data_IF_715900695346
#
_entry.id   IF_715900695346
#
_cell.length_a   1.000
_cell.length_b   1.000
_cell.length_c   1.000
_cell.angle_alpha   90.00
_cell.angle_beta   90.00
_cell.angle_gamma   90.00
#
_symmetry.space_group_name_H-M   'P 1'
#
loop_
_entity.id
_entity.type
_entity.pdbx_description
1 polymer ?
#
# COMPACT_ATOMS: atom_id res chain seq x y z
N UNK A 1 -31.01 53.47 13.61
CA UNK A 1 -29.92 53.28 12.90
C UNK A 1 -28.44 54.14 13.32
N UNK A 2 -28.50 55.69 13.36
CA UNK A 2 -27.59 56.09 13.49
C UNK A 2 -26.38 55.60 14.99
N UNK A 3 -27.43 56.51 16.23
CA UNK A 3 -27.30 55.54 17.73
C UNK A 3 -26.24 53.83 18.01
N UNK A 4 -26.75 53.06 17.07
CA UNK A 4 -26.24 51.62 16.90
C UNK A 4 -24.94 52.22 16.10
N UNK A 5 -25.09 52.46 15.00
CA UNK A 5 -23.58 52.60 14.77
C UNK A 5 -22.39 53.23 15.65
N UNK A 6 -22.65 54.42 16.17
CA UNK A 6 -21.83 55.43 17.28
C UNK A 6 -21.59 54.14 18.10
N UNK A 7 -22.30 53.28 18.99
CA UNK A 7 -22.41 52.53 19.92
C UNK A 7 -21.38 51.21 19.52
N UNK A 8 -21.28 51.15 17.82
CA UNK A 8 -20.32 49.51 18.12
C UNK A 8 -18.82 50.45 17.47
N UNK A 9 -18.92 51.64 16.64
CA UNK A 9 -17.87 52.68 16.78
C UNK A 9 -17.02 53.18 17.92
N UNK A 10 -17.92 53.06 18.93
CA UNK A 10 -16.95 53.99 20.09
C UNK A 10 -16.61 51.79 20.90
N UNK A 11 -17.27 51.17 20.65
CA UNK A 11 -16.90 49.76 21.47
C UNK A 11 -15.96 49.18 20.57
N UNK A 12 -15.43 49.63 19.35
CA UNK A 12 -14.15 49.20 18.71
C UNK A 12 -13.00 50.14 18.87
N UNK A 13 -12.77 51.29 19.20
CA UNK A 13 -12.00 51.99 19.78
C UNK A 13 -11.62 52.19 21.18
N UNK A 14 -12.65 51.30 21.96
CA UNK A 14 -12.52 50.35 23.36
C UNK A 14 -11.51 49.52 23.30
N UNK A 15 -11.70 48.65 22.44
CA UNK A 15 -10.24 47.91 22.29
C UNK A 15 -8.90 48.20 22.66
N UNK A 16 -8.17 47.72 23.43
CA UNK A 16 -6.65 47.77 23.44
C UNK A 16 -6.05 47.37 22.42
N UNK A 17 -5.54 48.21 21.39
CA UNK A 17 -4.04 48.10 20.76
C UNK A 17 -3.31 47.04 20.86
N UNK A 18 -3.13 45.84 20.28
CA UNK A 18 -2.07 45.03 20.31
C UNK A 18 -1.00 45.72 20.44
N UNK A 19 -0.29 45.55 21.62
CA UNK A 19 1.01 46.22 21.57
C UNK A 19 2.12 46.06 20.38
N UNK A 20 2.82 46.99 19.97
CA UNK A 20 3.65 46.22 18.68
C UNK A 20 4.39 45.20 19.49
N UNK A 21 4.91 44.05 19.21
CA UNK A 21 5.45 43.36 19.20
C UNK A 21 6.91 43.50 19.47
N UNK A 22 7.35 44.03 21.37
CA UNK A 22 8.00 43.86 21.58
C UNK A 22 9.04 43.06 21.11
N UNK A 23 10.18 42.99 20.39
CA UNK A 23 10.86 42.70 19.60
C UNK A 23 11.55 41.78 20.97
N UNK A 24 11.52 40.73 21.10
CA UNK A 24 11.88 39.96 22.65
C UNK A 24 13.64 39.65 22.43
N UNK A 25 14.46 40.63 22.73
CA UNK A 25 15.40 40.41 22.86
C UNK A 25 16.58 39.09 22.76
N UNK A 26 16.34 39.06 21.40
CA UNK A 26 17.58 37.65 21.91
C UNK A 26 18.23 37.49 22.80
N UNK A 27 17.78 36.80 23.63
CA UNK A 27 19.03 35.82 25.29
C UNK A 27 19.61 34.84 24.01
N UNK A 28 21.11 35.80 23.58
CA UNK A 28 22.25 35.15 23.43
C UNK A 28 22.53 33.83 24.57
N UNK A 29 21.90 32.30 23.72
CA UNK A 29 22.43 31.26 24.59
C UNK A 29 23.84 30.76 25.08
N UNK A 30 23.67 31.38 26.43
CA UNK A 30 24.75 31.58 27.42
C UNK A 30 25.51 29.42 26.87
N UNK A 31 26.67 29.91 26.45
CA UNK A 31 27.10 28.09 26.20
C UNK A 31 27.02 27.63 27.03
N UNK A 32 26.41 26.54 27.59
CA UNK A 32 25.75 25.83 28.53
C UNK A 32 26.78 25.11 27.98
N UNK A 33 27.59 24.38 28.81
CA UNK A 33 29.08 23.18 28.87
C UNK A 33 28.25 22.01 28.67
N UNK A 34 27.41 21.59 27.76
CA UNK A 34 27.14 19.90 28.10
C UNK A 34 28.40 18.83 28.02
N UNK A 35 28.61 18.67 29.62
CA UNK A 35 29.48 17.88 29.78
C UNK A 35 28.98 16.50 29.04
N UNK A 36 30.45 16.47 28.65
CA UNK A 36 30.48 14.77 27.73
C UNK A 36 30.12 13.54 28.58
N UNK A 37 29.35 13.25 29.71
CA UNK A 37 29.41 12.24 30.74
C UNK A 37 27.71 11.59 29.89
N UNK A 38 27.90 11.15 28.90
CA UNK A 38 27.08 9.33 28.72
C UNK A 38 26.75 9.23 27.48
N UNK A 39 28.14 8.63 27.35
CA UNK A 39 27.85 7.35 25.74
C UNK A 39 28.56 5.96 26.55
N UNK A 40 27.49 5.53 27.55
CA UNK A 40 27.77 4.30 28.01
C UNK A 40 26.14 4.22 27.75
N UNK A 41 26.11 3.31 26.32
CA UNK A 41 25.22 2.45 25.70
C UNK A 41 25.65 1.64 24.16
N UNK A 42 26.46 1.54 24.23
CA UNK A 42 26.32 0.63 22.41
C UNK A 42 26.74 -0.90 22.92
N UNK A 43 25.97 -1.25 23.51
CA UNK A 43 25.92 -2.82 22.84
C UNK A 43 26.61 -3.42 22.64
N UNK A 44 27.06 -4.70 23.38
CA UNK A 44 27.44 -5.72 23.31
C UNK A 44 27.53 -6.26 21.79
N UNK A 45 28.40 -6.71 21.52
CA UNK A 45 28.56 -7.46 20.25
C UNK A 45 27.65 -8.40 19.88
N UNK A 46 27.16 -9.37 18.99
CA UNK A 46 26.77 -10.37 18.96
C UNK A 46 27.72 -11.31 19.05
N UNK A 47 27.82 -12.72 19.34
CA UNK A 47 28.88 -13.69 19.32
C UNK A 47 29.00 -13.69 18.00
N UNK A 48 30.80 -14.59 18.05
CA UNK A 48 30.71 -15.06 16.41
C UNK A 48 29.33 -16.18 16.06
N UNK A 49 29.01 -15.95 14.95
CA UNK A 49 28.06 -17.02 14.10
C UNK A 49 29.00 -17.88 14.52
N UNK A 50 28.63 -19.58 14.64
CA UNK A 50 28.89 -21.30 14.57
C UNK A 50 29.47 -21.28 13.23
N UNK A 51 31.05 -21.59 13.36
CA UNK A 51 31.38 -21.63 11.96
C UNK A 51 30.82 -22.79 11.36
N UNK A 52 30.43 -23.28 9.93
CA UNK A 52 29.64 -24.38 9.40
C UNK A 52 30.19 -25.39 9.66
N UNK A 53 29.83 -26.45 10.30
CA UNK A 53 30.62 -27.86 10.58
C UNK A 53 30.23 -28.48 9.04
N UNK A 54 31.40 -29.29 9.04
CA UNK A 54 31.95 -29.90 7.59
C UNK A 54 30.54 -31.07 7.72
N UNK A 55 29.55 -30.28 6.08
CA UNK A 55 28.92 -32.00 6.01
C UNK A 55 29.70 -32.96 5.52
N UNK A 56 29.56 -33.82 6.76
CA UNK A 56 30.33 -35.84 6.15
C UNK A 56 29.81 -35.73 4.30
N UNK A 57 30.84 -35.79 3.76
CA UNK A 57 30.98 -36.45 2.25
C UNK A 57 30.15 -37.30 2.00
N UNK A 58 29.21 -37.40 0.90
CA UNK A 58 28.16 -38.61 1.08
C UNK A 58 29.24 -39.69 0.86
N UNK A 59 29.02 -41.33 1.25
CA UNK A 59 29.75 -42.18 0.96
C UNK A 59 29.27 -42.48 -0.70
N UNK A 60 30.37 -43.04 -1.67
CA UNK A 60 30.05 -43.04 -2.86
C UNK A 60 29.20 -44.13 -3.10
N UNK A 61 28.25 -44.25 -3.53
CA UNK A 61 27.51 -45.07 -3.40
C UNK A 61 28.07 -46.23 -4.77
N UNK A 62 27.86 -47.31 -4.95
CA UNK A 62 28.72 -48.32 -5.95
C UNK A 62 27.81 -47.73 -7.05
N UNK A 63 28.46 -47.58 -8.05
CA UNK A 63 27.58 -47.29 -9.21
C UNK A 63 27.59 -48.83 -9.66
N UNK A 64 26.47 -49.39 -10.69
CA UNK A 64 26.00 -50.33 -11.34
C UNK A 64 26.83 -51.01 -12.26
N UNK A 65 27.43 -51.97 -12.31
CA UNK A 65 28.48 -52.35 -13.35
C UNK A 65 27.95 -52.82 -14.50
N UNK A 66 28.02 -52.29 -15.17
CA UNK A 66 27.22 -52.55 -16.74
C UNK A 66 28.37 -53.32 -17.40
N UNK A 67 28.16 -54.64 -17.41
CA UNK A 67 28.90 -55.13 -18.66
C UNK A 67 27.94 -55.55 -19.99
N UNK A 68 28.55 -54.59 -20.68
CA UNK A 68 28.65 -54.96 -21.82
C UNK A 68 29.77 -54.97 -22.65
N UNK A 69 30.24 -56.06 -23.61
CA UNK A 69 31.46 -56.68 -23.99
C UNK A 69 31.32 -55.67 -25.73
N UNK A 70 32.02 -54.87 -25.63
CA UNK A 70 32.18 -53.87 -27.15
C UNK A 70 33.54 -53.81 -27.64
N UNK A 71 34.07 -54.42 -28.63
CA UNK A 71 34.95 -54.92 -29.55
C UNK A 71 36.07 -54.28 -29.42
N UNK A 72 37.46 -54.18 -29.23
CA UNK A 72 38.16 -53.86 -29.17
C UNK A 72 38.91 -52.44 -30.36
N UNK A 73 38.31 -51.18 -30.33
CA UNK A 73 38.77 -50.49 -31.11
C UNK A 73 40.44 -50.08 -30.74
N UNK A 74 41.26 -49.48 -31.85
CA UNK A 74 42.34 -48.91 -31.68
C UNK A 74 42.81 -47.80 -30.86
N UNK A 75 42.82 -47.34 -30.07
CA UNK A 75 42.81 -46.28 -28.93
C UNK A 75 43.12 -44.86 -29.80
N UNK A 76 42.89 -43.64 -30.38
CA UNK A 76 43.62 -42.55 -30.51
C UNK A 76 44.96 -41.90 -29.80
N UNK A 77 45.65 -41.58 -30.47
CA UNK A 77 47.03 -41.06 -29.74
C UNK A 77 46.32 -39.86 -28.67
N UNK A 78 46.83 -39.23 -27.65
CA UNK A 78 46.60 -38.62 -26.59
C UNK A 78 46.93 -37.35 -26.88
N UNK A 79 45.96 -36.41 -26.55
CA UNK A 79 45.93 -35.07 -26.79
C UNK A 79 46.95 -34.70 -26.27
N UNK A 80 47.55 -33.28 -27.38
CA UNK A 80 48.81 -32.66 -26.40
C UNK A 80 48.08 -32.07 -25.05
N UNK A 81 49.17 -31.33 -24.32
CA UNK A 81 48.80 -30.32 -23.30
C UNK A 81 48.51 -28.96 -23.61
N UNK A 82 47.19 -28.28 -23.50
CA UNK A 82 47.29 -26.51 -23.42
C UNK A 82 47.85 -26.49 -22.36
N UNK A 83 48.52 -25.30 -22.58
CA UNK A 83 49.11 -24.14 -21.84
C UNK A 83 48.02 -23.60 -20.80
N UNK A 84 47.81 -22.78 -19.87
CA UNK A 84 47.34 -22.88 -18.91
C UNK A 84 47.33 -21.01 -19.38
N UNK A 85 46.11 -20.31 -19.03
CA UNK A 85 45.92 -19.24 -19.32
C UNK A 85 46.59 -17.92 -18.67
N UNK A 86 47.01 -17.05 -19.69
CA UNK A 86 47.59 -15.71 -18.53
C UNK A 86 46.72 -14.96 -17.64
N UNK A 87 47.33 -14.53 -16.63
CA UNK A 87 46.34 -14.13 -15.56
C UNK A 87 45.57 -12.62 -15.66
N UNK A 88 44.49 -12.17 -16.17
CA UNK A 88 44.24 -11.66 -16.18
C UNK A 88 44.25 -10.37 -14.95
N UNK A 89 44.56 -9.51 -15.20
CA UNK A 89 44.86 -7.68 -14.25
C UNK A 89 43.48 -7.90 -14.05
N UNK A 90 43.90 -7.63 -12.39
CA UNK A 90 42.36 -6.76 -11.14
C UNK A 90 42.26 -5.57 -11.78
N UNK A 91 40.64 -5.30 -11.61
CA UNK A 91 40.22 -4.16 -11.98
C UNK A 91 40.60 -3.02 -10.80
N UNK A 92 40.99 -2.14 -11.00
CA UNK A 92 41.18 -1.02 -9.94
C UNK A 92 39.84 -0.62 -9.14
N UNK A 93 39.48 -0.67 -7.76
CA UNK A 93 38.64 0.03 -7.20
C UNK A 93 37.94 1.22 -7.43
N UNK A 94 36.42 1.63 -7.59
CA UNK A 94 35.98 2.85 -7.96
C UNK A 94 35.56 3.26 -6.81
N UNK A 95 35.92 4.62 -6.94
CA UNK A 95 35.82 5.36 -5.29
C UNK A 95 34.39 5.39 -5.03
N UNK A 96 34.06 5.42 -4.16
CA UNK A 96 32.62 5.24 -3.09
C UNK A 96 31.91 6.99 -3.44
N UNK A 97 30.82 6.77 -3.53
CA UNK A 97 29.96 7.85 -3.75
C UNK A 97 30.31 8.68 -2.28
N UNK A 98 29.69 9.81 -2.96
CA UNK A 98 29.58 10.81 -1.50
C UNK A 98 28.19 11.07 -1.05
N UNK A 99 28.00 11.10 0.33
CA UNK A 99 26.60 11.27 0.86
C UNK A 99 26.03 12.12 0.04
N UNK A 100 24.83 12.12 -0.01
CA UNK A 100 23.58 13.11 -0.57
C UNK A 100 23.33 13.90 0.60
N UNK A 101 22.64 14.98 0.97
CA UNK A 101 22.01 15.65 2.37
C UNK A 101 20.36 15.05 2.51
N UNK A 102 20.55 14.83 3.74
CA UNK A 102 19.35 14.73 3.75
C UNK A 102 18.20 15.94 3.69
N UNK A 103 17.08 15.24 3.21
CA UNK A 103 16.31 16.63 2.83
C UNK A 103 15.36 16.71 4.49
N UNK A 104 15.25 18.14 4.58
CA UNK A 104 14.59 18.41 5.78
C UNK A 104 13.34 17.83 6.15
N UNK A 105 12.85 17.42 7.19
CA UNK A 105 11.42 17.25 7.65
C UNK A 105 10.08 18.16 7.20
N UNK A 106 9.37 18.28 6.14
CA UNK A 106 8.16 18.88 5.45
C UNK A 106 6.88 18.74 7.04
N UNK A 107 6.42 20.17 7.15
CA UNK A 107 5.91 20.50 8.33
C UNK A 107 4.49 19.30 8.54
N UNK A 108 4.02 18.30 9.34
CA UNK A 108 2.67 17.78 8.85
C UNK A 108 1.95 19.13 8.93
N UNK A 109 0.63 18.58 8.26
CA UNK A 109 -0.63 19.43 8.53
C UNK A 109 -1.50 19.31 9.85
N UNK A 110 -2.15 20.13 10.09
CA UNK A 110 -2.99 19.89 11.38
C UNK A 110 -4.03 19.25 10.96
N UNK A 111 -5.14 18.46 11.61
CA UNK A 111 -5.77 17.55 10.98
C UNK A 111 -6.89 17.91 11.44
N UNK A 112 -7.78 18.44 10.15
CA UNK A 112 -8.85 18.60 10.37
C UNK A 112 -10.44 17.42 10.85
N UNK A 113 -11.14 18.49 11.74
CA UNK A 113 -11.95 17.61 12.57
C UNK A 113 -12.81 16.45 11.69
N UNK A 114 -12.62 15.50 12.01
CA UNK A 114 -13.31 14.53 11.50
C UNK A 114 -15.28 14.49 11.68
N UNK A 115 -15.80 14.33 10.59
CA UNK A 115 -17.09 14.27 11.17
C UNK A 115 -17.62 12.71 11.66
N UNK A 116 -18.41 12.55 12.94
CA UNK A 116 -19.18 11.55 12.73
C UNK A 116 -19.82 11.01 12.16
N UNK A 117 -19.64 9.61 12.28
CA UNK A 117 -20.36 8.39 11.50
C UNK A 117 -21.42 7.89 11.47
N UNK A 118 -22.17 8.21 10.87
CA UNK A 118 -23.89 7.82 10.68
C UNK A 118 -23.64 6.29 10.05
N UNK A 119 -24.07 5.35 10.77
CA UNK A 119 -23.92 4.31 10.91
C UNK A 119 -23.63 3.08 9.29
N UNK A 120 -23.18 2.60 9.61
CA UNK A 120 -22.51 1.42 7.98
C UNK A 120 -22.64 0.15 8.51
N UNK A 121 -23.46 -1.00 7.93
CA UNK A 121 -23.61 -2.04 7.82
C UNK A 121 -23.82 -2.67 6.07
N UNK A 122 -23.15 -3.48 5.46
CA UNK A 122 -23.38 -4.46 4.99
C UNK A 122 -22.40 -5.45 4.28
N UNK A 123 -22.13 -6.27 4.86
CA UNK A 123 -21.03 -7.34 3.95
C UNK A 123 -22.05 -8.61 3.42
N UNK A 124 -22.76 -8.35 3.00
CA UNK A 124 -23.70 -8.98 2.17
C UNK A 124 -25.17 -10.03 2.72
N UNK A 125 -26.09 -9.08 3.08
CA UNK A 125 -27.38 -9.81 2.14
C UNK A 125 -28.55 -9.15 2.01
N UNK A 126 -28.43 -7.95 0.67
CA UNK A 126 -29.81 -7.53 -0.03
C UNK A 126 -30.84 -6.31 0.66
N UNK A 127 -30.05 -5.03 0.75
CA UNK A 127 -30.29 -3.95 0.46
C UNK A 127 -28.87 -2.70 -0.22
N UNK A 128 -28.82 -2.41 -0.98
CA UNK A 128 -27.94 -1.31 -0.96
C UNK A 128 -28.29 -0.09 -0.02
N UNK A 129 -27.58 0.12 0.69
CA UNK A 129 -27.03 1.37 1.69
C UNK A 129 -26.18 1.80 1.20
N UNK A 130 -25.99 2.67 0.21
CA UNK A 130 -25.13 3.70 0.11
C UNK A 130 -24.61 4.54 1.50
N UNK A 131 -24.25 4.08 2.57
CA UNK A 131 -23.86 5.00 3.47
C UNK A 131 -22.59 6.00 3.42
N UNK A 132 -22.38 6.93 2.49
CA UNK A 132 -21.67 7.72 2.66
C UNK A 132 -21.45 8.59 3.84
N UNK A 133 -19.48 8.23 4.20
CA UNK A 133 -19.29 8.48 5.47
C UNK A 133 -18.61 10.36 5.19
N UNK A 134 -19.50 11.07 4.99
CA UNK A 134 -18.85 12.12 4.86
C UNK A 134 -19.04 12.96 3.43
N UNK A 135 -19.65 12.71 2.30
CA UNK A 135 -20.09 13.43 0.83
C UNK A 135 -21.00 12.58 0.16
N UNK A 136 -21.82 13.42 -0.07
CA UNK A 136 -23.37 12.73 -0.41
C UNK A 136 -23.52 11.57 -1.13
N UNK A 137 -24.22 10.62 -1.20
CA UNK A 137 -24.65 9.91 -2.38
C UNK A 137 -23.52 9.89 -3.33
N UNK A 138 -22.47 9.96 -3.83
CA UNK A 138 -21.36 9.57 -5.07
C UNK A 138 -22.24 8.05 -5.73
N UNK A 139 -23.47 8.81 -7.10
CA UNK A 139 -23.48 7.54 -8.01
C UNK A 139 -22.30 7.31 -8.90
N UNK A 140 -21.87 6.27 -8.94
CA UNK A 140 -20.38 5.98 -9.56
C UNK A 140 -20.04 6.44 -10.65
N UNK A 141 -21.22 7.17 -11.28
CA UNK A 141 -21.19 8.25 -12.17
C UNK A 141 -20.00 9.44 -12.06
N UNK A 142 -19.73 9.88 -10.53
CA UNK A 142 -19.07 11.35 -10.42
C UNK A 142 -17.30 10.43 -10.22
N UNK A 143 -17.08 9.46 -9.99
CA UNK A 143 -15.86 9.54 -9.54
C UNK A 143 -15.34 7.80 -10.22
N UNK A 144 -15.42 7.46 -11.24
CA UNK A 144 -15.18 6.18 -11.58
C UNK A 144 -13.58 6.62 -12.55
N UNK A 145 -13.45 8.05 -13.28
CA UNK A 145 -12.53 8.68 -13.90
C UNK A 145 -11.61 8.75 -12.60
N UNK A 146 -12.29 8.04 -11.26
CA UNK A 146 -10.98 8.58 -10.51
C UNK A 146 -10.27 7.17 -10.27
N UNK A 147 -10.49 5.88 -10.74
CA UNK A 147 -10.08 4.74 -10.11
C UNK A 147 -8.87 4.67 -11.70
N UNK A 148 -7.73 3.96 -11.14
CA UNK A 148 -6.57 3.71 -11.98
C UNK A 148 -7.03 3.01 -13.12
N UNK A 149 -8.07 1.70 -12.70
CA UNK A 149 -8.31 0.99 -14.09
C UNK A 149 -10.03 1.03 -13.68
N UNK A 150 -10.63 1.71 -13.99
CA UNK A 150 -12.35 1.69 -13.98
C UNK A 150 -12.65 0.56 -14.38
N UNK A 151 -12.28 -0.23 -15.67
CA UNK A 151 -12.97 -1.33 -16.36
C UNK A 151 -13.10 -2.55 -15.38
N UNK A 152 -11.84 -2.80 -14.18
CA UNK A 152 -12.06 -3.54 -13.06
C UNK A 152 -13.32 -3.32 -12.23
N UNK A 153 -14.13 -2.23 -11.76
CA UNK A 153 -15.35 -1.79 -11.14
C UNK A 153 -16.24 -2.14 -11.81
N UNK A 154 -16.41 -1.92 -13.49
CA UNK A 154 -17.49 -1.29 -13.93
C UNK A 154 -17.89 -2.23 -14.89
N UNK A 155 -18.78 -2.58 -15.60
CA UNK A 155 -19.13 -3.13 -16.65
C UNK A 155 -18.69 -2.34 -17.95
N UNK A 156 -18.11 -2.88 -19.15
CA UNK A 156 -17.19 -2.18 -20.03
C UNK A 156 -18.31 -1.56 -21.16
N UNK A 157 -19.29 -1.81 -21.32
CA UNK A 157 -20.38 -0.97 -22.03
C UNK A 157 -21.22 -0.10 -21.38
N UNK A 158 -21.38 -0.26 -20.03
CA UNK A 158 -21.61 0.72 -19.35
C UNK A 158 -20.64 1.62 -19.37
N UNK A 159 -19.37 1.31 -19.01
CA UNK A 159 -18.65 2.55 -18.93
C UNK A 159 -18.48 3.44 -20.43
N UNK A 160 -18.41 2.71 -21.54
CA UNK A 160 -19.16 3.40 -22.45
C UNK A 160 -19.88 4.51 -22.96
N UNK A 161 -21.13 3.80 -22.40
CA UNK A 161 -22.28 4.71 -22.17
C UNK A 161 -22.23 5.90 -21.29
N UNK A 162 -21.44 5.90 -20.19
CA UNK A 162 -21.01 7.01 -19.03
C UNK A 162 -20.39 7.97 -20.00
N UNK A 163 -19.14 7.41 -20.80
CA UNK A 163 -18.41 8.11 -21.39
C UNK A 163 -19.28 9.17 -22.34
N UNK A 164 -19.94 8.48 -23.30
CA UNK A 164 -21.29 9.54 -24.22
C UNK A 164 -22.25 10.25 -23.93
N UNK A 165 -22.24 10.63 -22.10
CA UNK A 165 -22.83 11.08 -21.73
C UNK A 165 -24.39 10.66 -21.31
N UNK A 166 -24.30 9.47 -21.59
CA UNK A 166 -25.51 8.77 -20.85
C UNK A 166 -25.63 8.63 -19.45
N UNK A 167 -26.08 7.11 -18.92
CA UNK A 167 -26.28 6.60 -17.79
C UNK A 167 -25.06 6.58 -16.56
N UNK A 168 -25.53 6.51 -15.46
CA UNK A 168 -24.30 6.13 -14.35
C UNK A 168 -23.41 4.62 -14.74
N UNK A 169 -22.50 4.15 -14.57
CA UNK A 169 -21.64 2.95 -14.96
C UNK A 169 -22.39 2.12 -13.99
N UNK A 170 -22.55 0.80 -14.50
CA UNK A 170 -22.99 -0.24 -13.71
C UNK A 170 -21.85 -1.10 -13.30
N UNK A 171 -21.91 -1.19 -11.79
CA UNK A 171 -20.56 -2.05 -11.33
C UNK A 171 -20.59 -3.52 -11.55
N UNK A 172 -19.62 -4.12 -11.66
CA UNK A 172 -19.59 -5.71 -12.03
C UNK A 172 -20.75 -6.71 -11.30
N UNK A 173 -20.64 -7.59 -11.52
CA UNK A 173 -20.91 -8.47 -10.39
C UNK A 173 -20.31 -9.41 -9.22
N UNK A 174 -20.91 -9.26 -8.36
CA UNK A 174 -19.67 -9.07 -7.26
C UNK A 174 -19.31 -7.99 -6.31
N UNK A 175 -19.53 -6.67 -6.93
CA UNK A 175 -19.51 -5.11 -6.26
C UNK A 175 -20.39 -4.98 -5.31
N UNK A 176 -20.34 -4.94 -4.03
CA UNK A 176 -21.26 -4.79 -3.40
C UNK A 176 -21.93 -3.46 -2.41
N UNK A 177 -20.43 -2.98 -2.48
CA UNK A 177 -20.67 -1.67 -2.23
C UNK A 177 -19.35 -0.48 -2.73
N UNK A 178 -19.32 0.92 -2.91
CA UNK A 178 -18.31 1.26 -3.48
C UNK A 178 -18.37 2.98 -2.34
N UNK A 179 -17.39 3.21 -1.33
CA UNK A 179 -16.92 4.40 -0.59
C UNK A 179 -16.00 5.33 -1.25
N UNK A 180 -16.12 6.21 -1.28
CA UNK A 180 -15.01 7.16 -1.17
C UNK A 180 -14.67 7.76 -0.01
N UNK A 181 -13.43 7.55 0.76
CA UNK A 181 -13.09 8.74 1.59
C UNK A 181 -12.47 9.62 1.59
N UNK A 182 -12.86 11.14 1.53
CA UNK A 182 -12.09 11.87 1.08
C UNK A 182 -11.20 13.20 1.80
N UNK A 183 -9.92 13.51 1.05
CA UNK A 183 -8.98 13.75 1.50
C UNK A 183 -8.16 12.82 2.85
N UNK A 184 -8.27 12.14 2.86
CA UNK A 184 -7.68 10.47 3.37
C UNK A 184 -7.06 9.48 2.58
N UNK A 185 -5.57 9.49 2.76
CA UNK A 185 -4.88 8.71 2.12
C UNK A 185 -4.75 6.96 2.74
N UNK A 186 -4.01 5.82 1.79
CA UNK A 186 -4.31 4.67 2.10
C UNK A 186 -3.76 4.36 3.18
N UNK A 187 -3.31 4.37 4.36
CA UNK A 187 -2.62 4.59 5.80
C UNK A 187 -3.53 4.64 6.68
N UNK A 188 -4.11 5.85 6.72
CA UNK A 188 -4.65 6.43 7.82
C UNK A 188 -6.31 5.64 7.65
N UNK A 189 -7.07 5.23 6.11
CA UNK A 189 -8.14 4.65 5.94
C UNK A 189 -8.06 2.90 6.25
N UNK A 190 -6.60 2.13 6.71
CA UNK A 190 -6.62 1.06 6.72
C UNK A 190 -6.70 0.84 8.39
N UNK A 191 -5.71 2.44 8.83
CA UNK A 191 -5.80 2.51 10.44
C UNK A 191 -6.92 2.92 11.13
N UNK A 192 -7.29 3.67 10.72
CA UNK A 192 -7.94 4.76 11.28
C UNK A 192 -9.70 4.39 11.21
N UNK A 193 -10.17 4.11 9.67
CA UNK A 193 -11.62 4.23 8.67
C UNK A 193 -11.71 2.89 9.10
N UNK A 194 -10.62 1.85 8.55
CA UNK A 194 -11.49 0.81 8.26
C UNK A 194 -12.28 -0.18 9.45
N UNK A 195 -11.56 0.13 10.87
CA UNK A 195 -11.94 -0.29 12.14
C UNK A 195 -13.57 0.48 12.38
N UNK A 196 -13.36 1.35 12.31
CA UNK A 196 -14.68 2.04 12.04
C UNK A 196 -16.21 1.79 11.37
N UNK A 197 -15.73 1.30 10.19
CA UNK A 197 -16.16 0.76 9.02
C UNK A 197 -16.76 -0.59 9.06
N UNK A 198 -15.87 -1.29 9.73
CA UNK A 198 -15.87 -3.02 9.96
C UNK A 198 -15.42 -2.97 11.44
N UNK A 199 -16.72 -2.79 12.80
CA UNK A 199 -15.84 -2.93 13.59
C UNK A 199 -15.94 -3.87 14.33
N UNK A 200 -14.58 -4.59 15.08
CA UNK A 200 -13.80 -5.99 15.17
C UNK A 200 -13.90 -6.99 13.90
N UNK A 201 -13.74 -6.40 12.88
CA UNK A 201 -13.06 -6.56 12.14
C UNK A 201 -11.59 -7.08 12.00
N UNK A 202 -11.32 -8.81 10.86
CA UNK A 202 -10.17 -8.74 10.74
C UNK A 202 -10.20 -8.91 9.62
N UNK A 203 -8.72 -8.01 8.87
CA UNK A 203 -8.46 -7.48 7.61
C UNK A 203 -7.04 -8.45 7.81
N UNK A 204 -7.16 -9.59 6.23
CA UNK A 204 -6.34 -10.24 5.70
C UNK A 204 -5.78 -10.06 4.62
N UNK A 205 -4.49 -9.08 4.30
CA UNK A 205 -3.86 -9.09 2.27
C UNK A 205 -4.39 -10.21 1.67
N UNK A 206 -5.01 -10.19 0.69
CA UNK A 206 -6.13 -11.38 -0.02
C UNK A 206 -5.38 -11.02 -1.73
N UNK A 207 -4.25 -9.93 -2.00
CA UNK A 207 -3.88 -9.71 -3.64
C UNK A 207 -3.95 -8.10 -3.81
N UNK A 208 -3.87 -8.24 -4.84
CA UNK A 208 -4.02 -7.07 -5.82
C UNK A 208 -5.46 -6.96 -6.79
N UNK A 209 -5.84 -5.59 -7.01
CA UNK A 209 -6.61 -5.76 -8.31
C UNK A 209 -7.16 -4.31 -8.45
N UNK A 210 -7.39 -4.32 -10.01
CA UNK A 210 -7.83 -2.98 -10.13
C UNK A 210 -6.91 -1.48 -9.11
N UNK A 211 -5.91 -1.67 -9.86
CA UNK A 211 -5.06 -0.23 -9.01
C UNK A 211 -4.61 -0.53 -7.55
N UNK A 212 -5.51 -1.29 -6.85
CA UNK A 212 -5.35 -1.47 -4.80
C UNK A 212 -5.48 -2.35 -4.74
N UNK A 213 -4.96 -2.85 -3.10
CA UNK A 213 -4.87 -3.53 -2.44
C UNK A 213 -5.73 -4.17 -1.88
N UNK A 214 -5.99 -5.89 -2.25
CA UNK A 214 -7.27 -6.75 -1.69
C UNK A 214 -7.06 -7.06 -0.58
N UNK A 215 -8.68 -6.75 0.52
CA UNK A 215 -8.24 -7.63 1.75
C UNK A 215 -9.67 -8.42 2.23
N UNK A 216 -9.29 -9.86 2.70
CA UNK A 216 -10.29 -10.32 3.11
C UNK A 216 -10.24 -9.88 4.48
N UNK A 217 -11.99 -9.77 4.54
CA UNK A 217 -12.85 -8.96 5.94
C UNK A 217 -13.60 -10.19 6.53
N UNK A 218 -13.12 -10.26 7.82
CA UNK A 218 -13.66 -11.69 8.57
C UNK A 218 -14.16 -10.74 9.73
N UNK A 219 -15.72 -10.68 9.68
CA UNK A 219 -16.05 -9.82 10.76
C UNK A 219 -17.84 -10.51 10.80
N UNK A 220 -18.03 -11.57 12.37
CA UNK A 220 -19.59 -11.64 12.70
C UNK A 220 -19.90 -12.73 12.12
N UNK A 221 -18.85 -13.78 11.70
CA UNK A 221 -18.80 -14.99 10.99
C UNK A 221 -18.88 -15.12 9.45
N UNK A 222 -18.84 -13.60 9.03
CA UNK A 222 -19.10 -13.34 8.00
C UNK A 222 -17.55 -13.48 7.04
N UNK A 223 -17.56 -13.60 5.97
CA UNK A 223 -16.32 -13.22 4.84
C UNK A 223 -16.80 -12.00 4.06
N UNK A 224 -16.38 -11.22 3.66
CA UNK A 224 -16.01 -10.39 2.37
C UNK A 224 -14.91 -9.82 1.94
N UNK A 225 -14.98 -9.54 0.99
CA UNK A 225 -13.29 -8.85 0.40
C UNK A 225 -13.77 -7.01 0.38
N UNK A 226 -12.44 -6.31 0.57
CA UNK A 226 -12.50 -4.68 0.26
C UNK A 226 -11.08 -4.79 -0.88
N UNK A 227 -11.55 -3.69 -1.34
CA UNK A 227 -10.22 -3.55 -2.41
C UNK A 227 -9.98 -2.48 -2.10
N UNK A 228 -8.45 -1.91 -1.06
CA UNK A 228 -8.20 0.26 -1.52
C UNK A 228 -7.68 0.80 -2.41
N UNK A 229 -8.25 1.10 -3.16
CA UNK A 229 -7.56 2.06 -4.07
C UNK A 229 -7.32 3.81 -3.98
N UNK A 230 -6.54 4.01 -4.42
CA UNK A 230 -5.92 5.25 -3.61
C UNK A 230 -5.59 6.02 -5.30
N UNK A 231 -6.64 7.34 -4.99
CA UNK A 231 -6.96 8.44 -6.25
C UNK A 231 -5.65 8.52 -6.40
N UNK A 232 -5.33 8.48 -7.66
CA UNK A 232 -4.15 9.49 -8.40
C UNK A 232 -4.21 10.91 -8.55
N UNK A 233 -5.17 11.78 -8.17
CA UNK A 233 -5.48 12.98 -8.46
C UNK A 233 -4.86 13.75 -6.65
N UNK A 234 -5.06 15.47 -7.44
CA UNK A 234 -4.39 16.35 -6.41
C UNK A 234 -4.89 16.26 -5.07
N UNK A 235 -5.88 15.43 -5.00
CA UNK A 235 -6.43 15.43 -3.31
C UNK A 235 -6.60 13.50 -3.12
N UNK A 236 -5.75 13.69 -2.05
CA UNK A 236 -5.51 12.21 -1.77
C UNK A 236 -7.49 11.60 -1.29
N UNK A 237 -7.45 10.58 -1.75
CA UNK A 237 -8.91 10.20 -1.53
C UNK A 237 -8.87 8.45 -2.06
N UNK A 238 -9.42 7.82 -0.79
CA UNK A 238 -9.27 6.07 -1.17
C UNK A 238 -10.58 6.00 -1.28
N UNK A 239 -10.69 4.98 -2.06
CA UNK A 239 -12.01 4.36 -2.76
C UNK A 239 -12.17 2.79 -1.28
N UNK A 240 -13.02 2.78 -1.05
CA UNK A 240 -13.45 1.01 -0.08
C UNK A 240 -14.40 0.38 -1.08
N UNK A 241 -14.02 -0.66 -1.97
CA UNK A 241 -14.58 -0.90 -2.59
C UNK A 241 -15.20 -2.31 -2.45
N UNK A 242 -16.37 -2.73 -1.87
CA UNK A 242 -16.98 -4.22 -0.80
C UNK A 242 -16.92 -5.15 -2.38
N UNK A 243 -17.10 -6.78 -1.76
CA UNK A 243 -17.07 -7.53 -2.55
C UNK A 243 -17.49 -8.39 -1.86
N UNK A 244 -18.76 -8.89 -2.37
CA UNK A 244 -19.20 -10.60 -1.99
C UNK A 244 -18.01 -12.03 -2.29
N UNK A 245 -16.88 -11.62 -3.20
CA UNK A 245 -16.33 -12.80 -3.62
C UNK A 245 -14.58 -12.14 -3.46
N UNK A 246 -13.64 -12.99 -3.62
CA UNK A 246 -12.38 -12.58 -3.65
C UNK A 246 -12.07 -11.43 -5.10
N UNK A 247 -11.98 -10.68 -5.65
CA UNK A 247 -11.91 -10.00 -7.09
C UNK A 247 -10.64 -10.35 -8.04
N UNK A 248 -9.32 -10.73 -6.76
CA UNK A 248 -8.33 -11.16 -7.58
C UNK A 248 -8.19 -12.81 -7.72
N UNK A 249 -9.19 -13.33 -7.75
CA UNK A 249 -9.32 -14.68 -8.00
C UNK A 249 -10.14 -14.59 -9.22
N UNK A 250 -10.10 -15.57 -10.30
CA UNK A 250 -10.75 -15.97 -11.73
C UNK A 250 -12.57 -16.24 -11.24
N UNK A 251 -13.04 -16.08 -11.55
CA UNK A 251 -14.70 -16.78 -11.70
C UNK A 251 -14.95 -18.00 -12.02
N UNK A 252 -15.06 -18.90 -11.31
CA UNK A 252 -15.24 -19.95 -11.73
C UNK A 252 -15.93 -20.31 -12.89
N UNK A 253 -15.71 -21.26 -13.95
CA UNK A 253 -16.23 -21.08 -14.58
C UNK A 253 -17.19 -22.73 -14.46
N UNK A 254 -18.42 -21.96 -14.94
CA UNK A 254 -18.79 -23.90 -14.61
C UNK A 254 -18.88 -24.89 -15.41
N UNK A 255 -18.54 -25.57 -14.37
CA UNK A 255 -17.84 -26.72 -15.32
C UNK A 255 -19.18 -27.26 -16.45
N UNK A 256 -19.08 -27.01 -17.37
CA UNK A 256 -20.15 -27.41 -18.71
C UNK A 256 -20.15 -28.76 -18.38
N UNK A 257 -21.40 -29.41 -18.03
CA UNK A 257 -21.48 -30.93 -17.68
C UNK A 257 -21.15 -31.48 -18.61
N UNK A 258 -20.36 -32.38 -18.93
CA UNK A 258 -20.33 -33.29 -19.93
C UNK A 258 -21.58 -33.79 -20.25
N UNK A 259 -21.47 -33.68 -21.58
CA UNK A 259 -22.77 -33.94 -22.68
C UNK A 259 -22.30 -35.64 -22.23
N UNK A 260 -23.39 -36.28 -21.76
CA UNK A 260 -23.79 -37.85 -22.43
C UNK A 260 -23.60 -38.12 -23.65
N UNK A 261 -22.25 -38.80 -23.82
CA UNK A 261 -22.05 -39.54 -25.41
C UNK A 261 -23.54 -40.40 -25.18
N UNK A 262 -24.64 -40.25 -25.97
CA UNK A 262 -25.72 -41.16 -26.40
C UNK A 262 -24.85 -41.87 -27.65
#
# INVERSE_FOLDING_TARGET
MLALSLMLHGLVLALPMPAPLEVETEEEPEEEEVALTNISSLKVAPPPSPTPQAVPTPKPIPRPSLQAVLPSQPRPPAPRPVPPPTPVATPTPVATPTPVATPTPVATPTPVATPSPESSPSLAQGTLQSSSIGAGQASAAQYYYAFPDPAAFFDSASLAQADSGGSDPIPLDGVTNMSRIERVGLTQVKEEYLPQLFPGGTFIPAGSYGGGEVYEVQQNNTVGYIVLVEEDSIGLATFVVEWNRNPALPVPTPSVGGVPAQ
#
